data_IF_628374343580
#
_entry.id   IF_628374343580
#
_cell.length_a   1.000
_cell.length_b   1.000
_cell.length_c   1.000
_cell.angle_alpha   90.00
_cell.angle_beta   90.00
_cell.angle_gamma   90.00
#
_symmetry.space_group_name_H-M   'P 1'
#
loop_
_entity.id
_entity.type
_entity.pdbx_description
1 polymer ?
#
# COMPACT_ATOMS: atom_id res chain seq x y z
N UNK A 1 14.53 -8.37 -2.97
CA UNK A 1 13.17 -8.28 -2.59
C UNK A 1 13.18 -6.95 -2.56
N UNK A 2 12.12 -6.55 -3.17
CA UNK A 2 12.17 -4.59 -3.61
C UNK A 2 12.40 -3.79 -2.19
N UNK A 3 13.15 -3.04 -2.11
CA UNK A 3 13.25 -1.77 -1.91
C UNK A 3 12.35 -0.70 -2.09
N UNK A 4 11.54 -0.46 -0.65
CA UNK A 4 11.30 0.53 -0.75
C UNK A 4 11.85 1.80 -0.34
N UNK A 5 11.86 2.88 -1.10
CA UNK A 5 13.15 3.66 -0.30
C UNK A 5 12.56 4.76 0.61
N UNK A 6 13.66 4.70 1.97
CA UNK A 6 13.14 5.06 3.14
C UNK A 6 11.58 5.89 3.34
N UNK A 7 11.31 6.73 1.98
CA UNK A 7 10.01 7.46 1.75
C UNK A 7 8.86 7.54 0.73
N UNK A 8 7.74 6.75 1.00
CA UNK A 8 7.25 6.38 -0.04
C UNK A 8 6.84 7.35 -1.07
N UNK A 9 6.67 8.79 -0.95
CA UNK A 9 6.98 9.96 -1.54
C UNK A 9 8.19 9.51 -3.02
N UNK A 10 9.09 9.16 -2.79
CA UNK A 10 9.74 8.56 -3.75
C UNK A 10 9.70 7.92 -4.87
N UNK A 11 9.19 7.24 -4.66
CA UNK A 11 8.32 6.34 -5.69
C UNK A 11 7.97 6.44 -6.85
N UNK A 12 8.82 6.58 -8.02
CA UNK A 12 8.16 7.65 -9.24
C UNK A 12 7.63 6.39 -10.19
N UNK A 13 8.28 4.63 -10.43
CA UNK A 13 8.04 3.96 -11.29
C UNK A 13 6.94 3.31 -10.81
N UNK A 14 5.66 3.03 -11.66
CA UNK A 14 4.78 1.89 -11.83
C UNK A 14 4.96 0.54 -10.96
N UNK A 15 3.84 0.18 -10.53
CA UNK A 15 4.27 -1.39 -9.41
C UNK A 15 4.00 -0.95 -8.02
N UNK A 16 4.09 -2.36 -7.48
CA UNK A 16 3.71 -2.92 -7.00
C UNK A 16 4.24 -2.88 -5.38
N UNK A 17 4.59 -2.06 -4.10
CA UNK A 17 5.52 -2.15 -3.27
C UNK A 17 4.83 -2.30 -1.44
N UNK A 18 5.47 -3.35 -1.31
CA UNK A 18 5.03 -4.46 -0.28
C UNK A 18 5.64 -3.08 1.11
N UNK A 19 5.51 -3.23 1.64
CA UNK A 19 5.55 -2.46 3.24
C UNK A 19 5.52 -3.47 4.56
N UNK A 20 4.49 -4.74 4.29
CA UNK A 20 4.63 -5.50 5.41
C UNK A 20 3.06 -5.67 5.87
N UNK A 21 2.90 -6.75 6.66
CA UNK A 21 1.95 -7.12 7.47
C UNK A 21 0.33 -7.38 6.18
N UNK A 22 0.84 -7.89 4.59
CA UNK A 22 -0.15 -7.31 3.71
C UNK A 22 -0.44 -5.84 3.16
N UNK A 23 0.22 -5.23 2.99
CA UNK A 23 -0.19 -3.42 3.18
C UNK A 23 1.17 -3.40 2.04
N UNK A 24 0.47 -3.11 1.03
CA UNK A 24 1.11 -2.80 -0.30
C UNK A 24 0.94 -1.03 -0.47
N UNK A 25 1.76 -0.15 -1.64
CA UNK A 25 1.91 1.18 -1.69
C UNK A 25 1.50 0.09 -3.58
N UNK A 26 0.52 0.64 -4.17
CA UNK A 26 0.28 0.89 -5.55
C UNK A 26 0.53 1.92 -6.62
N UNK A 27 1.90 2.40 -6.95
CA UNK A 27 1.44 3.57 -7.85
C UNK A 27 1.26 2.82 -10.01
N UNK A 28 0.34 3.46 -9.77
CA UNK A 28 -0.28 3.27 -11.22
C UNK A 28 0.64 3.89 -12.54
N UNK A 29 0.68 3.65 -13.95
CA UNK A 29 1.81 4.32 -14.44
C UNK A 29 1.25 6.05 -14.60
N UNK A 30 0.30 6.38 -14.86
CA UNK A 30 -0.19 8.02 -14.19
C UNK A 30 0.50 8.27 -13.14
N UNK A 31 1.24 7.77 -12.29
CA UNK A 31 1.91 7.97 -11.51
C UNK A 31 0.91 8.44 -9.67
N UNK A 32 -0.37 8.34 -10.34
CA UNK A 32 -1.04 8.01 -9.00
C UNK A 32 -1.00 6.84 -7.85
N UNK A 33 -0.53 7.28 -6.64
CA UNK A 33 -0.37 6.08 -5.53
C UNK A 33 -1.56 6.33 -4.45
N UNK A 34 -1.84 5.03 -4.18
CA UNK A 34 -2.16 4.35 -3.28
C UNK A 34 -2.14 2.92 -2.37
N UNK A 35 -2.58 3.08 -0.99
CA UNK A 35 -2.43 2.22 -0.20
C UNK A 35 -3.76 1.00 -0.61
N UNK A 36 -3.14 -0.16 -0.59
CA UNK A 36 -3.75 -1.35 -0.46
C UNK A 36 -3.22 -2.59 0.39
N UNK A 37 -4.31 -3.01 1.19
CA UNK A 37 -4.29 -3.73 2.22
C UNK A 37 -4.58 -5.58 1.31
N UNK A 38 -3.92 -6.04 1.16
CA UNK A 38 -4.05 -7.73 0.64
C UNK A 38 -3.82 -8.80 1.80
N UNK A 39 -5.72 -9.41 2.15
CA UNK A 39 -6.25 -10.03 3.42
C UNK A 39 -6.75 -11.18 2.48
N UNK A 40 -7.16 -11.79 3.80
CA UNK A 40 -8.22 -12.79 3.55
C UNK A 40 -9.72 -12.84 4.11
N UNK A 41 -10.70 -12.37 3.33
CA UNK A 41 -11.99 -12.79 3.40
C UNK A 41 -12.91 -13.47 3.04
N UNK A 42 -13.46 -13.99 4.28
CA UNK A 42 -14.22 -15.16 4.14
C UNK A 42 -13.16 -16.64 2.93
N UNK A 43 -12.01 -16.59 3.70
CA UNK A 43 -11.48 -17.82 2.91
C UNK A 43 -11.02 -17.06 1.47
N UNK A 44 -11.59 -16.13 0.91
CA UNK A 44 -10.51 -15.74 -0.79
C UNK A 44 -10.06 -14.31 -0.19
N UNK A 45 -9.20 -14.28 -1.19
CA UNK A 45 -8.22 -13.07 -1.36
C UNK A 45 -8.52 -11.78 -2.01
N UNK A 46 -8.23 -11.08 -0.72
CA UNK A 46 -9.06 -9.61 -1.02
C UNK A 46 -8.18 -8.29 -0.82
N UNK A 47 -8.03 -7.70 -2.23
CA UNK A 47 -7.52 -6.29 -2.21
C UNK A 47 -8.63 -5.27 -1.42
N UNK A 48 -8.12 -4.68 -0.38
CA UNK A 48 -8.89 -3.52 0.02
C UNK A 48 -8.11 -2.19 -0.01
N UNK A 49 -8.44 -0.89 -0.64
CA UNK A 49 -8.17 0.28 -0.22
C UNK A 49 -8.13 0.83 0.69
N UNK A 50 -6.78 1.87 1.21
CA UNK A 50 -6.95 2.54 2.47
C UNK A 50 -7.09 3.69 2.12
N UNK A 51 -7.14 4.28 0.72
CA UNK A 51 -6.63 6.02 0.63
C UNK A 51 -5.98 5.98 -0.22
N UNK A 52 -5.69 7.04 -0.84
CA UNK A 52 -4.29 8.00 -2.24
C UNK A 52 -3.26 8.24 -1.17
N UNK A 53 -2.09 8.36 -1.18
CA UNK A 53 -0.85 8.56 -0.50
C UNK A 53 -0.49 10.12 -0.10
N UNK A 54 -1.45 10.88 -1.04
CA UNK A 54 -2.02 12.27 -0.09
C UNK A 54 -2.84 12.11 0.45
N UNK A 55 -3.80 11.25 0.83
CA UNK A 55 -4.81 11.92 2.29
C UNK A 55 -3.93 10.53 3.25
N UNK A 56 -3.64 9.34 3.08
CA UNK A 56 -2.88 8.56 4.11
C UNK A 56 -1.37 8.85 4.15
N UNK A 57 -0.97 8.87 5.29
CA UNK A 57 0.10 8.42 5.33
C UNK A 57 0.62 7.05 5.43
N UNK A 58 1.96 6.88 5.54
CA UNK A 58 2.15 5.17 5.70
C UNK A 58 2.07 5.25 7.68
N UNK A 59 2.25 5.74 8.08
CA UNK A 59 1.87 5.34 9.38
C UNK A 59 0.52 5.51 9.86
N UNK A 60 -0.71 5.97 9.09
CA UNK A 60 -1.88 5.87 8.84
C UNK A 60 -2.48 4.35 8.38
N UNK A 61 -1.64 4.15 7.06
CA UNK A 61 -1.87 3.28 6.58
C UNK A 61 -1.37 1.50 7.25
N UNK A 62 -0.27 1.50 8.14
CA UNK A 62 0.07 0.56 8.71
C UNK A 62 -0.74 0.56 9.86
N UNK A 63 -0.93 1.24 10.61
CA UNK A 63 -1.90 1.41 11.54
C UNK A 63 -3.60 0.38 11.09
N UNK A 64 -3.92 0.90 10.37
CA UNK A 64 -5.32 0.16 9.66
C UNK A 64 -4.99 -1.27 9.05
N UNK A 65 -3.47 -1.36 8.85
CA UNK A 65 -3.08 -2.66 8.08
C UNK A 65 -3.48 -3.66 9.59
N UNK A 66 -2.93 -3.03 10.76
CA UNK A 66 -2.94 -3.77 11.98
C UNK A 66 -4.41 -4.75 12.09
N UNK A 67 -4.99 -3.47 12.39
CA UNK A 67 -6.22 -3.46 12.70
C UNK A 67 -7.42 -4.54 11.93
N UNK A 68 -7.24 -4.87 10.54
CA UNK A 68 -7.88 -5.57 9.95
C UNK A 68 -7.46 -6.80 9.63
#
# INVERSE_FOLDING_TARGET
MSQIPHTPSSVAKAGRYGDGNGLYLIVDPSGAKRWVLRTVVMGKRRDIGLGGLSLVSLAEAREEAMRL
#
